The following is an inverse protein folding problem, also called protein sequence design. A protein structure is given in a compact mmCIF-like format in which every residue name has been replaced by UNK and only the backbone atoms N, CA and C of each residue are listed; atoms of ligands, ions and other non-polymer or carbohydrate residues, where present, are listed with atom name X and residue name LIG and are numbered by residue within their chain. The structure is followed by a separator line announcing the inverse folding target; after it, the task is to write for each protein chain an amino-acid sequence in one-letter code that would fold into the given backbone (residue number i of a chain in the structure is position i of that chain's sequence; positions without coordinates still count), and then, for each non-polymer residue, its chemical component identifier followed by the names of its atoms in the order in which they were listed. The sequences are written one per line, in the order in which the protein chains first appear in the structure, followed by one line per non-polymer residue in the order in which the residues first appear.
data_IF_228396159256
#
_entry.id   IF_228396159256
#
_cell.length_a   1.000
_cell.length_b   1.000
_cell.length_c   1.000
_cell.angle_alpha   90.00
_cell.angle_beta   90.00
_cell.angle_gamma   90.00
#
_symmetry.space_group_name_H-M   'P 1'
#
loop_
_entity.id
_entity.type
_entity.pdbx_description
1 polymer ?
#
# COMPACT_ATOMS: atom_id res chain seq x y z
N UNK A 1 1.57 -6.72 -10.22
CA UNK A 1 2.58 -5.45 -10.34
C UNK A 1 2.48 -5.89 -8.81
N UNK A 2 3.43 -6.90 -8.60
CA UNK A 2 4.09 -7.24 -7.72
C UNK A 2 5.50 -7.16 -7.53
N UNK A 3 6.33 -7.67 -8.53
CA UNK A 3 7.31 -6.99 -8.77
C UNK A 3 8.41 -5.73 -8.22
N UNK A 4 7.59 -5.02 -8.67
CA UNK A 4 8.27 -3.54 -8.30
C UNK A 4 7.68 -3.42 -6.83
N UNK A 5 6.94 -4.17 -6.01
CA UNK A 5 6.62 -3.35 -4.81
C UNK A 5 7.65 -3.98 -3.67
N UNK A 6 8.07 -4.74 -4.01
CA UNK A 6 9.29 -5.69 -3.20
C UNK A 6 10.50 -4.55 -3.22
N UNK A 7 10.93 -4.85 -4.17
CA UNK A 7 12.05 -3.91 -4.34
C UNK A 7 12.27 -2.56 -4.50
N UNK A 8 11.29 -1.78 -4.39
CA UNK A 8 10.66 -0.47 -3.89
C UNK A 8 10.71 -0.11 -2.33
N UNK A 9 10.20 -1.52 -1.17
CA UNK A 9 10.22 -1.60 -0.11
C UNK A 9 11.67 -1.56 0.54
N UNK A 10 12.77 -2.65 -0.73
CA UNK A 10 13.98 -2.20 -0.05
C UNK A 10 14.75 -2.04 -0.18
N UNK A 11 14.56 -0.73 -1.56
CA UNK A 11 15.31 0.26 -1.62
C UNK A 11 15.25 1.17 -0.65
N UNK A 12 13.46 1.54 -0.13
CA UNK A 12 13.28 2.64 0.74
C UNK A 12 13.57 2.40 2.22
N UNK A 13 14.18 0.94 2.59
CA UNK A 13 14.54 0.52 3.82
C UNK A 13 16.15 0.47 3.78
N UNK A 14 17.00 0.39 2.34
CA UNK A 14 18.05 0.67 2.11
C UNK A 14 18.42 2.08 2.48
N UNK A 15 17.47 2.95 2.04
CA UNK A 15 17.44 4.76 2.40
C UNK A 15 17.52 4.98 3.75
N UNK A 16 16.63 4.77 4.69
CA UNK A 16 16.23 4.81 6.04
C UNK A 16 15.07 5.17 5.52
N UNK A 17 14.80 5.39 4.98
CA UNK A 17 13.15 6.27 4.29
C UNK A 17 12.22 5.15 5.61
N UNK A 18 12.23 3.87 5.51
CA UNK A 18 11.23 3.11 6.09
C UNK A 18 11.90 2.13 6.85
N UNK A 19 11.17 1.54 7.92
CA UNK A 19 12.21 0.79 8.92
C UNK A 19 11.02 -1.14 7.94
N UNK A 20 12.00 -2.14 8.39
CA UNK A 20 11.87 -3.56 7.91
C UNK A 20 10.10 -4.03 8.63
N UNK A 21 10.14 -3.11 9.76
CA UNK A 21 8.02 -3.21 9.93
C UNK A 21 7.50 -2.50 9.29
N UNK A 22 7.70 -1.56 8.87
CA UNK A 22 6.85 -0.69 7.91
C UNK A 22 6.93 -1.49 6.43
N UNK A 23 7.84 -1.89 6.22
CA UNK A 23 7.96 -2.67 5.17
C UNK A 23 7.19 -3.82 5.18
N UNK A 24 7.28 -4.74 5.87
CA UNK A 24 5.93 -6.06 6.54
C UNK A 24 4.78 -5.72 6.48
N UNK A 25 4.41 -4.48 7.61
CA UNK A 25 3.14 -3.85 7.22
C UNK A 25 2.57 -3.22 6.18
N UNK A 26 3.44 -2.99 5.14
CA UNK A 26 2.63 -2.73 3.67
C UNK A 26 2.51 -3.79 3.26
N UNK A 27 3.63 -4.96 3.56
CA UNK A 27 2.86 -5.89 2.25
C UNK A 27 1.77 -6.62 2.71
N UNK A 28 1.57 -6.51 4.30
CA UNK A 28 0.19 -7.24 5.00
C UNK A 28 -0.95 -6.39 4.76
N UNK A 29 -0.89 -5.52 4.70
CA UNK A 29 -2.05 -4.15 4.43
C UNK A 29 -2.01 -4.38 2.51
N UNK A 30 -1.15 -4.40 1.93
CA UNK A 30 -1.76 -4.74 0.59
C UNK A 30 -2.13 -6.02 0.34
N UNK A 31 -1.39 -7.35 1.15
CA UNK A 31 -2.25 -8.63 0.94
C UNK A 31 -3.60 -8.94 1.07
N UNK A 32 -3.75 -8.17 2.43
CA UNK A 32 -5.45 -8.09 2.75
C UNK A 32 -6.31 -7.08 1.54
N UNK A 33 -5.82 -6.12 1.12
CA UNK A 33 -6.25 -5.38 0.32
C UNK A 33 -6.30 -6.11 -0.72
N UNK A 34 -5.60 -7.46 -1.43
CA UNK A 34 -5.41 -8.16 -3.16
C UNK A 34 -6.80 -8.67 -2.18
N UNK A 35 -6.36 -9.76 -1.20
CA UNK A 35 -7.53 -11.11 -1.08
C UNK A 35 -9.04 -10.85 -1.23
N UNK A 36 -9.07 -9.71 -0.77
CA UNK A 36 -10.72 -9.46 -0.20
C UNK A 36 -10.82 -7.86 -0.93
N UNK A 37 -10.66 -7.26 -1.93
CA UNK A 37 -10.50 -6.41 -2.47
C UNK A 37 -9.88 -6.09 -3.95
N UNK A 38 -9.20 -6.24 -4.32
CA UNK A 38 -8.45 -6.76 -5.67
C UNK A 38 -8.95 -7.71 -6.79
N UNK A 39 -9.69 -8.95 -6.14
CA UNK A 39 -10.90 -9.34 -6.93
C UNK A 39 -11.61 -8.75 -7.76
N UNK A 40 -11.38 -7.32 -8.10
CA UNK A 40 -12.21 -6.92 -9.32
C UNK A 40 -11.05 -6.27 -10.48
N UNK A 41 -9.62 -7.41 -10.36
CA UNK A 41 -8.62 -6.52 -10.87
C UNK A 41 -8.45 -6.27 -12.58
N UNK A 42 -9.86 -6.93 -12.90
CA UNK A 42 -9.66 -6.84 -14.72
C UNK A 42 -10.49 -5.65 -14.64
N UNK A 43 -11.47 -4.94 -13.99
CA UNK A 43 -11.21 -3.36 -14.28
C UNK A 43 -10.63 -2.46 -14.34
N UNK A 44 -9.30 -2.72 -13.15
CA UNK A 44 -8.72 -1.72 -13.21
C UNK A 44 -7.44 -1.30 -13.69
N UNK A 45 -7.10 -2.02 -14.80
CA UNK A 45 -6.02 -2.49 -15.92
C UNK A 45 -6.71 -0.45 -16.61
N UNK A 46 -7.71 0.04 -16.68
CA UNK A 46 -7.41 1.14 -17.23
C UNK A 46 -7.97 2.55 -16.44
N UNK A 47 -7.58 2.41 -15.11
CA UNK A 47 -7.70 3.47 -14.10
C UNK A 47 -6.33 4.18 -14.01
N UNK A 48 -5.67 5.31 -14.21
CA UNK A 48 -4.15 5.81 -14.11
C UNK A 48 -4.11 6.05 -12.77
N UNK A 49 -2.69 6.29 -12.66
CA UNK A 49 -2.35 5.90 -11.35
C UNK A 49 -2.92 7.01 -10.54
N UNK A 50 -3.42 8.08 -10.41
CA UNK A 50 -3.93 8.82 -9.44
C UNK A 50 -5.12 7.93 -9.08
N UNK A 51 -6.15 7.18 -9.47
CA UNK A 51 -7.58 6.41 -9.77
C UNK A 51 -6.96 5.42 -8.81
N UNK A 52 -5.63 4.50 -9.07
CA UNK A 52 -5.51 3.59 -7.86
C UNK A 52 -5.29 3.93 -6.47
N UNK A 53 -4.13 5.03 -6.72
CA UNK A 53 -4.75 6.11 -5.34
C UNK A 53 -5.67 6.39 -4.40
N UNK A 54 -6.37 6.62 -5.39
CA UNK A 54 -7.80 6.91 -4.53
C UNK A 54 -8.35 6.05 -4.01
N UNK A 55 -8.62 4.57 -4.97
CA UNK A 55 -8.93 3.45 -4.55
C UNK A 55 -9.01 2.87 -3.45
N UNK A 56 -7.50 2.55 -3.64
CA UNK A 56 -6.69 2.12 -2.56
C UNK A 56 -7.00 2.85 -1.23
N UNK A 57 -7.13 3.89 -1.19
CA UNK A 57 -7.46 4.95 0.21
C UNK A 57 -8.70 4.34 0.51
N UNK A 58 -9.81 4.34 0.17
CA UNK A 58 -11.08 3.77 -0.06
C UNK A 58 -11.05 2.28 0.58
N UNK A 59 -10.05 0.85 -0.02
CA UNK A 59 -10.27 -0.07 0.25
C UNK A 59 -9.38 0.44 1.51
N UNK A 60 -8.21 0.72 2.19
CA UNK A 60 -7.94 0.47 3.45
C UNK A 60 -8.99 1.01 4.37
N UNK A 61 -9.62 1.97 4.40
CA UNK A 61 -10.72 2.44 4.90
C UNK A 61 -11.66 1.27 5.09
N UNK A 62 -11.96 0.59 4.35
CA UNK A 62 -12.97 -0.33 4.32
C UNK A 62 -12.32 -1.40 5.49
N UNK A 63 -11.05 -2.35 5.29
CA UNK A 63 -10.58 -3.04 5.76
C UNK A 63 -10.47 -2.59 7.41
N UNK A 64 -10.22 -1.35 7.47
CA UNK A 64 -10.53 -1.01 9.03
C UNK A 64 -11.92 -1.22 9.45
N UNK A 65 -12.87 -0.87 8.93
CA UNK A 65 -14.40 -0.88 9.02
C UNK A 65 -14.44 -2.60 9.43
N UNK A 66 -14.02 -3.20 8.56
CA UNK A 66 -14.39 -4.48 8.55
C UNK A 66 -13.46 -5.52 9.36
N UNK A 67 -12.67 -4.87 10.07
CA UNK A 67 -11.69 -5.21 11.27
C UNK A 67 -10.38 -6.23 10.53
N UNK A 68 -9.83 -6.15 9.13
CA UNK A 68 -9.34 -6.94 9.01
C UNK A 68 -7.89 -6.08 9.01
N UNK A 69 -7.73 -4.73 9.51
CA UNK A 69 -6.76 -4.34 9.96
C UNK A 69 -6.83 -3.02 11.03
N UNK A 70 -6.00 -2.81 12.00
CA UNK A 70 -6.61 -1.95 12.78
C UNK A 70 -6.52 -0.21 12.31
N UNK A 71 -6.75 0.74 12.95
CA UNK A 71 -6.78 2.06 12.49
C UNK A 71 -5.41 2.39 12.51
N UNK A 72 -3.88 2.18 13.40
CA UNK A 72 -3.11 2.39 13.85
C UNK A 72 -2.21 1.74 12.41
N UNK A 73 -2.71 0.72 11.94
CA UNK A 73 -2.24 0.29 10.74
C UNK A 73 -2.26 1.31 9.31
N UNK A 74 -3.77 1.45 9.46
CA UNK A 74 -4.24 1.90 8.18
C UNK A 74 -3.09 3.72 8.43
N UNK A 75 -2.97 4.35 9.32
CA UNK A 75 -2.47 5.09 9.47
C UNK A 75 -0.99 5.15 9.12
N UNK A 76 -0.40 4.26 9.69
CA UNK A 76 1.23 3.87 9.42
C UNK A 76 1.40 3.43 8.03
N UNK A 77 0.33 2.79 7.04
CA UNK A 77 0.72 2.53 5.89
C UNK A 77 0.27 4.16 4.96
N UNK A 78 -0.40 4.74 5.57
CA UNK A 78 -0.53 5.99 4.31
C UNK A 78 0.65 6.99 5.37
N UNK A 79 1.95 6.75 6.12
CA UNK A 79 2.86 7.40 6.25
C UNK A 79 3.45 6.88 5.22
N UNK A 80 3.59 5.52 5.68
CA UNK A 80 4.79 4.51 4.17
C UNK A 80 4.61 5.30 3.28
N UNK A 81 3.19 5.42 2.39
CA UNK A 81 3.24 5.92 1.35
C UNK A 81 3.52 6.95 0.83
N UNK A 82 2.87 8.18 1.96
CA UNK A 82 3.48 9.53 2.19
C UNK A 82 5.17 9.41 1.46
N UNK A 83 6.14 8.74 2.51
CA UNK A 83 7.52 8.47 2.26
C UNK A 83 7.69 8.15 1.35
N UNK A 84 7.56 7.34 1.00
CA UNK A 84 8.08 6.40 -0.24
C UNK A 84 7.11 7.72 -1.50
N UNK A 85 6.54 8.46 -1.62
CA UNK A 85 6.15 9.33 -2.52
C UNK A 85 7.51 10.50 -2.51
N UNK A 86 7.67 11.11 -1.05
CA UNK A 86 8.36 11.96 -0.82
C UNK A 86 10.04 11.59 -1.20
N UNK A 87 10.29 10.30 -1.10
CA UNK A 87 11.32 9.71 -1.63
C UNK A 87 11.57 9.31 -2.96
N UNK A 88 10.56 9.43 -3.54
CA UNK A 88 10.61 9.28 -5.50
C UNK A 88 10.51 8.11 -5.87
N UNK A 89 10.14 7.21 -4.60
CA UNK A 89 10.19 5.49 -4.87
C UNK A 89 8.80 5.18 -5.27
N UNK A 90 7.68 6.01 -4.97
CA UNK A 90 6.34 5.60 -5.83
C UNK A 90 5.97 7.22 -6.07
N UNK A 91 5.30 7.01 -7.57
CA UNK A 91 4.30 7.63 -8.32
C UNK A 91 3.08 8.04 -8.25
#
# INVERSE_FOLDING_TARGET
ESENRGEMLAAAVAQGAITAEDAALFEQVHAVLDEHYMQVGSEMQGMGSGGMMTMQRAMTGQAVRDGYITQADSDRFTEIHDTLIKAGLMQ
#
